data_IF_026948407308
#
_entry.id   IF_026948407308
#
_cell.length_a   1.000
_cell.length_b   1.000
_cell.length_c   1.000
_cell.angle_alpha   90.00
_cell.angle_beta   90.00
_cell.angle_gamma   90.00
#
_symmetry.space_group_name_H-M   'P 1'
#
loop_
_entity.id
_entity.type
_entity.pdbx_description
1 polymer ?
#
# COMPACT_ATOMS: atom_id res chain seq x y z
N UNK A 1 54.44 14.46 21.33
CA UNK A 1 53.49 14.89 20.13
C UNK A 1 52.43 14.11 19.85
N UNK A 2 51.37 14.20 19.76
CA UNK A 2 50.24 13.75 19.39
C UNK A 2 50.10 13.64 17.50
N UNK A 3 49.81 12.39 17.26
CA UNK A 3 50.23 12.10 15.79
C UNK A 3 48.62 12.81 15.31
N UNK A 4 48.19 13.35 14.38
CA UNK A 4 46.97 14.17 13.49
C UNK A 4 46.10 12.81 13.17
N UNK A 5 44.79 12.67 13.77
CA UNK A 5 43.67 11.61 13.74
C UNK A 5 43.61 12.34 11.92
N UNK A 6 43.48 11.12 11.18
CA UNK A 6 43.00 11.36 9.82
C UNK A 6 41.40 11.21 9.90
N UNK A 7 40.52 12.66 9.35
CA UNK A 7 39.13 12.12 9.03
C UNK A 7 38.98 11.38 8.00
N UNK A 8 38.09 10.32 8.18
CA UNK A 8 38.18 9.43 7.27
C UNK A 8 36.75 10.63 6.37
N UNK A 9 37.03 10.49 5.13
CA UNK A 9 36.04 11.23 4.80
C UNK A 9 34.57 10.36 4.64
N UNK A 10 33.37 11.25 5.27
CA UNK A 10 32.00 10.54 5.09
C UNK A 10 31.84 9.94 3.28
N UNK A 11 31.51 8.42 3.48
CA UNK A 11 31.62 8.17 2.04
C UNK A 11 30.05 7.87 2.65
N UNK A 12 29.27 8.62 1.35
CA UNK A 12 27.57 8.35 1.33
C UNK A 12 27.30 7.99 -0.07
N UNK A 13 26.98 6.45 0.30
CA UNK A 13 27.23 5.66 -1.17
C UNK A 13 25.87 6.24 -2.10
N UNK A 14 24.66 7.12 -1.65
CA UNK A 14 23.84 7.29 -2.89
C UNK A 14 24.81 8.71 -3.86
N UNK A 15 25.34 9.26 -3.06
CA UNK A 15 26.02 10.37 -3.87
C UNK A 15 26.80 10.02 -4.92
N UNK A 16 27.71 8.37 -4.69
CA UNK A 16 28.19 7.93 -5.95
C UNK A 16 27.40 7.44 -6.80
N UNK A 17 26.25 6.91 -6.57
CA UNK A 17 25.27 6.22 -7.47
C UNK A 17 24.62 7.51 -7.94
N UNK A 18 24.18 8.54 -7.40
CA UNK A 18 24.27 9.71 -8.29
C UNK A 18 24.93 10.48 -9.07
N UNK A 19 26.20 10.25 -8.80
CA UNK A 19 27.81 10.41 -9.77
C UNK A 19 27.49 9.47 -10.96
N UNK A 20 27.39 8.27 -10.97
CA UNK A 20 27.84 7.49 -11.86
C UNK A 20 26.46 7.55 -13.09
N UNK A 21 25.10 7.40 -12.19
CA UNK A 21 23.55 8.22 -13.26
C UNK A 21 23.84 9.99 -13.86
N UNK A 22 25.26 10.42 -13.34
CA UNK A 22 24.93 12.09 -13.48
C UNK A 22 26.03 12.00 -15.05
N UNK A 23 26.64 10.35 -15.05
CA UNK A 23 27.37 10.56 -16.38
C UNK A 23 26.90 9.97 -17.26
N UNK A 24 25.60 8.91 -17.07
CA UNK A 24 24.69 8.87 -18.16
C UNK A 24 23.99 9.41 -18.44
N UNK A 25 23.07 10.42 -17.53
CA UNK A 25 22.47 11.34 -18.19
C UNK A 25 22.64 12.91 -18.78
N UNK A 26 24.42 12.84 -19.02
CA UNK A 26 24.57 14.34 -19.97
C UNK A 26 24.16 14.30 -21.75
N UNK A 27 23.35 12.84 -21.82
CA UNK A 27 23.12 13.19 -23.12
C UNK A 27 21.20 13.45 -23.17
N UNK A 28 20.59 13.58 -21.90
CA UNK A 28 19.31 13.89 -21.77
C UNK A 28 19.09 15.46 -21.10
N UNK A 29 19.66 16.66 -21.36
CA UNK A 29 19.56 17.96 -21.40
C UNK A 29 18.32 18.41 -21.77
N UNK A 30 17.43 18.49 -21.65
CA UNK A 30 15.99 19.49 -22.56
C UNK A 30 16.65 20.98 -22.50
N UNK A 31 16.89 22.07 -23.42
CA UNK A 31 16.88 23.04 -22.84
C UNK A 31 15.49 23.91 -22.91
N UNK A 32 15.08 24.45 -21.78
CA UNK A 32 14.09 25.49 -21.64
C UNK A 32 14.38 26.73 -21.78
N UNK A 33 13.38 27.51 -23.02
CA UNK A 33 13.28 28.81 -23.51
C UNK A 33 14.52 29.77 -22.93
N UNK A 34 14.42 29.71 -21.91
CA UNK A 34 15.60 30.68 -20.97
C UNK A 34 16.98 30.31 -20.63
N UNK A 35 17.29 29.36 -21.58
CA UNK A 35 18.35 28.93 -21.26
C UNK A 35 19.02 27.93 -19.49
N UNK A 36 17.85 28.21 -18.76
CA UNK A 36 18.34 26.77 -17.25
C UNK A 36 18.13 25.60 -17.66
N UNK A 37 19.12 25.19 -17.24
CA UNK A 37 19.02 23.50 -17.35
C UNK A 37 18.31 23.39 -16.19
N UNK A 38 17.27 22.44 -16.38
CA UNK A 38 16.41 22.27 -14.94
C UNK A 38 17.10 20.70 -14.96
N UNK A 39 17.57 20.47 -13.91
CA UNK A 39 17.93 18.59 -13.46
C UNK A 39 16.36 17.94 -13.80
N UNK A 40 16.32 17.23 -14.36
CA UNK A 40 15.34 16.02 -14.84
C UNK A 40 15.66 15.74 -13.47
N UNK A 41 14.47 15.32 -12.83
CA UNK A 41 14.29 14.62 -11.82
C UNK A 41 13.52 12.96 -12.01
N UNK A 42 14.30 11.97 -11.67
CA UNK A 42 13.70 10.93 -11.60
C UNK A 42 12.46 9.96 -11.87
N UNK A 43 12.10 9.45 -12.30
CA UNK A 43 10.33 9.21 -12.03
C UNK A 43 10.59 7.67 -11.66
N UNK A 44 10.10 7.42 -10.63
CA UNK A 44 9.62 6.07 -9.65
C UNK A 44 8.27 5.92 -10.37
N UNK A 45 8.14 4.23 -10.20
CA UNK A 45 6.79 3.74 -10.72
C UNK A 45 7.05 2.68 -9.26
N UNK A 46 6.15 2.50 -8.65
CA UNK A 46 5.78 1.24 -7.63
C UNK A 46 4.43 0.03 -7.89
N UNK A 47 4.86 -0.97 -7.88
CA UNK A 47 4.28 -2.20 -8.11
C UNK A 47 4.62 -2.39 -7.01
N UNK A 48 2.97 -3.17 -6.25
CA UNK A 48 2.72 -3.90 -5.16
C UNK A 48 1.77 -5.41 -5.15
N UNK A 49 2.61 -6.33 -5.24
CA UNK A 49 1.95 -7.83 -5.52
C UNK A 49 1.43 -7.77 -3.63
N UNK A 50 -0.03 -7.51 -3.61
CA UNK A 50 -0.62 -7.92 -2.48
C UNK A 50 -0.80 -9.07 -1.90
N UNK A 51 -1.04 -9.95 -3.00
CA UNK A 51 -1.48 -11.41 -2.84
C UNK A 51 -0.33 -12.05 -2.42
N UNK A 52 1.23 -11.38 -2.65
CA UNK A 52 2.61 -12.13 -2.33
C UNK A 52 2.81 -11.52 -1.17
N UNK A 53 2.71 -10.20 -1.11
CA UNK A 53 3.18 -9.45 0.04
C UNK A 53 2.03 -8.46 0.68
N UNK A 54 0.74 -9.45 1.32
CA UNK A 54 -0.08 -8.20 2.07
C UNK A 54 0.77 -7.84 3.48
N UNK A 55 0.27 -6.45 3.61
CA UNK A 55 1.04 -5.70 4.81
C UNK A 55 0.84 -6.65 6.38
N UNK A 56 2.08 -6.68 6.92
CA UNK A 56 2.00 -7.67 8.55
C UNK A 56 1.51 -6.45 9.50
N UNK A 57 1.14 -5.34 9.45
CA UNK A 57 0.65 -4.44 10.24
C UNK A 57 -0.03 -3.30 9.82
N UNK A 58 -0.60 -2.05 9.88
CA UNK A 58 -1.78 -1.14 9.64
C UNK A 58 -1.12 -1.28 8.28
N UNK A 59 -2.34 -0.95 6.80
CA UNK A 59 -1.80 -0.68 5.55
C UNK A 59 -1.38 0.21 5.07
N UNK A 60 -2.16 1.45 5.74
CA UNK A 60 -1.80 2.82 5.72
C UNK A 60 -0.32 3.13 6.04
N UNK A 61 0.44 3.15 7.13
CA UNK A 61 1.67 3.19 7.69
C UNK A 61 2.57 1.97 6.51
N UNK A 62 2.02 0.92 6.03
CA UNK A 62 3.14 0.37 5.06
C UNK A 62 3.21 0.85 3.68
N UNK A 63 2.29 1.53 3.31
CA UNK A 63 1.94 2.44 2.09
C UNK A 63 2.61 3.35 2.19
N UNK A 64 2.59 4.28 3.29
CA UNK A 64 3.63 5.59 3.51
C UNK A 64 4.97 5.33 3.84
N UNK A 65 5.69 3.86 4.47
CA UNK A 65 7.06 3.38 4.76
C UNK A 65 7.33 3.20 3.43
N UNK A 66 6.65 2.78 2.42
CA UNK A 66 6.79 1.92 0.81
C UNK A 66 7.26 3.69 0.04
N UNK A 67 6.07 4.42 0.35
CA UNK A 67 6.20 5.68 -0.66
C UNK A 67 7.44 6.24 -0.31
N UNK A 68 7.89 6.90 1.09
CA UNK A 68 8.84 7.58 1.32
C UNK A 68 10.20 6.65 0.85
N UNK A 69 10.13 5.50 1.08
CA UNK A 69 11.81 4.79 0.38
C UNK A 69 11.28 5.05 -0.83
N UNK A 70 10.31 5.17 -1.90
CA UNK A 70 10.78 4.72 -2.98
C UNK A 70 10.86 6.59 -3.55
N UNK A 71 10.48 7.82 -2.52
CA UNK A 71 10.85 9.49 -2.87
C UNK A 71 12.17 9.30 -2.84
N UNK A 72 13.03 8.20 -2.20
CA UNK A 72 14.60 8.13 -1.99
C UNK A 72 15.25 8.59 -3.58
N UNK A 73 14.54 7.99 -4.15
CA UNK A 73 14.66 7.57 -5.51
C UNK A 73 14.63 8.75 -6.66
N UNK A 74 13.58 9.37 -6.87
CA UNK A 74 12.75 10.16 -7.60
C UNK A 74 11.46 10.74 -7.15
N UNK A 75 10.72 11.23 -8.17
CA UNK A 75 9.67 11.42 -8.01
C UNK A 75 8.70 10.28 -8.35
N UNK A 76 7.66 9.94 -7.41
CA UNK A 76 6.93 8.73 -7.64
C UNK A 76 5.59 9.01 -8.22
N UNK A 77 5.79 8.88 -9.47
CA UNK A 77 4.79 8.91 -10.44
C UNK A 77 3.72 8.31 -10.53
N UNK A 78 3.71 7.00 -9.77
CA UNK A 78 2.69 6.02 -9.80
C UNK A 78 3.09 4.47 -8.31
N UNK A 79 1.55 4.74 -7.87
CA UNK A 79 1.93 3.45 -6.67
C UNK A 79 0.10 2.74 -6.89
N UNK A 80 0.86 2.01 -7.57
CA UNK A 80 -0.49 0.65 -7.91
C UNK A 80 -0.01 -0.72 -6.85
N UNK A 81 -1.15 -1.10 -6.59
CA UNK A 81 -1.23 -2.74 -6.09
C UNK A 81 -2.21 -3.03 -6.53
N UNK A 82 -2.02 -4.48 -6.60
CA UNK A 82 -3.11 -5.37 -7.01
C UNK A 82 -3.08 -6.58 -6.52
N UNK A 83 -4.05 -7.01 -6.11
CA UNK A 83 -4.47 -8.57 -5.28
C UNK A 83 -6.24 -9.15 -6.13
N UNK A 84 -6.01 -10.74 -6.15
CA UNK A 84 -7.35 -11.05 -6.26
C UNK A 84 -8.21 -10.58 -4.95
N UNK A 85 -9.50 -10.96 -5.26
CA UNK A 85 -10.79 -10.44 -4.32
C UNK A 85 -10.81 -10.65 -2.95
N UNK A 86 -10.04 -12.04 -2.68
CA UNK A 86 -9.92 -12.57 -1.31
C UNK A 86 -8.94 -11.75 -0.44
N UNK A 87 -7.84 -11.69 -0.63
CA UNK A 87 -6.93 -10.53 -0.11
C UNK A 87 -7.29 -9.28 0.75
N UNK A 88 -8.34 -9.23 0.34
CA UNK A 88 -9.46 -7.94 0.85
C UNK A 88 -10.30 -8.59 1.93
N UNK A 89 -10.44 -9.69 1.62
CA UNK A 89 -11.44 -10.72 2.91
C UNK A 89 -11.35 -10.96 4.02
N UNK A 90 -9.59 -11.67 3.55
CA UNK A 90 -9.05 -12.43 4.76
C UNK A 90 -8.65 -11.66 5.15
N UNK A 91 -9.08 -12.36 6.51
CA UNK A 91 -8.00 -11.64 8.04
C UNK A 91 -6.70 -11.91 8.06
N UNK A 92 -5.74 -11.06 8.61
CA UNK A 92 -4.46 -11.32 8.56
C UNK A 92 -4.37 -11.85 10.00
N UNK A 93 -3.76 -12.67 10.52
CA UNK A 93 -3.48 -12.62 11.94
C UNK A 93 -3.44 -11.88 13.11
N UNK A 94 -2.52 -10.73 12.50
CA UNK A 94 -2.47 -9.38 13.95
C UNK A 94 -3.69 -8.67 13.72
N UNK A 95 -5.16 -8.99 12.79
CA UNK A 95 -6.01 -8.36 12.83
C UNK A 95 -6.91 -9.19 13.65
N UNK A 96 -6.67 -10.60 13.53
CA UNK A 96 -7.67 -11.41 14.68
C UNK A 96 -7.13 -11.73 16.30
N UNK A 97 -5.60 -11.17 15.96
CA UNK A 97 -5.11 -10.69 17.65
C UNK A 97 -5.85 -9.35 18.20
N UNK A 98 -5.63 -8.50 17.29
CA UNK A 98 -6.26 -7.27 17.84
C UNK A 98 -7.71 -7.62 18.27
N UNK A 99 -8.73 -8.17 17.25
CA UNK A 99 -10.42 -8.06 17.83
C UNK A 99 -10.42 -9.09 18.64
N UNK A 100 -9.84 -9.99 19.11
CA UNK A 100 -9.43 -10.80 20.22
C UNK A 100 -9.32 -9.87 21.60
N UNK A 101 -8.03 -9.23 21.36
CA UNK A 101 -7.17 -8.19 22.68
C UNK A 101 -8.63 -7.45 22.77
N UNK A 102 -9.33 -6.65 21.64
CA UNK A 102 -10.11 -5.59 22.52
C UNK A 102 -11.42 -6.18 22.74
N UNK A 103 -11.71 -7.04 22.11
CA UNK A 103 -13.25 -8.31 22.77
C UNK A 103 -12.41 -8.43 24.20
N UNK A 104 -11.41 -8.85 24.61
CA UNK A 104 -11.64 -9.14 26.10
C UNK A 104 -11.64 -8.10 27.15
N UNK A 105 -10.98 -7.26 26.39
CA UNK A 105 -11.00 -5.42 27.44
C UNK A 105 -12.13 -4.70 27.17
N UNK A 106 -13.39 -4.98 26.29
CA UNK A 106 -14.84 -4.60 26.11
C UNK A 106 -15.24 -5.73 27.07
N UNK A 107 -15.16 -6.93 27.76
CA UNK A 107 -15.25 -7.68 28.61
C UNK A 107 -15.07 -7.14 30.27
N UNK A 108 -13.57 -6.73 30.22
CA UNK A 108 -13.13 -6.52 31.36
C UNK A 108 -13.65 -5.14 31.62
N UNK A 109 -13.88 -4.60 30.62
CA UNK A 109 -14.35 -3.00 30.90
C UNK A 109 -15.91 -2.71 31.40
N UNK A 110 -16.87 -3.92 30.88
CA UNK A 110 -18.02 -4.18 31.26
C UNK A 110 -18.30 -5.16 32.53
N UNK A 111 -17.36 -5.49 33.58
CA UNK A 111 -17.33 -6.43 34.21
C UNK A 111 -16.91 -5.42 35.41
N UNK A 112 -16.53 -3.76 35.26
CA UNK A 112 -16.15 -3.09 36.29
C UNK A 112 -14.48 -3.64 37.03
N UNK A 113 -13.72 -4.81 36.18
CA UNK A 113 -12.77 -5.03 36.74
C UNK A 113 -11.19 -4.55 35.85
N UNK A 114 -11.66 -3.53 35.15
CA UNK A 114 -10.50 -2.58 34.26
C UNK A 114 -11.05 -1.54 34.08
N UNK A 115 -10.88 -0.27 34.89
CA UNK A 115 -11.74 1.06 34.52
C UNK A 115 -10.29 2.08 33.99
N UNK A 116 -10.65 2.14 32.64
CA UNK A 116 -9.92 3.00 31.43
C UNK A 116 -8.94 4.05 32.41
N UNK A 117 -7.97 4.42 32.14
CA UNK A 117 -7.46 5.87 32.79
C UNK A 117 -7.97 7.43 32.42
N UNK A 118 -8.97 7.17 30.89
CA UNK A 118 -8.75 8.26 30.40
C UNK A 118 -10.49 7.64 30.08
N UNK A 119 -11.65 8.85 30.28
CA UNK A 119 -12.86 8.40 29.20
C UNK A 119 -12.76 8.46 27.64
N UNK A 120 -13.25 7.09 26.89
CA UNK A 120 -13.22 7.48 25.85
C UNK A 120 -14.00 8.71 25.08
N UNK A 121 -13.82 9.54 24.44
CA UNK A 121 -14.30 10.59 23.74
C UNK A 121 -14.53 10.43 22.51
N UNK A 122 -15.51 10.65 21.55
CA UNK A 122 -16.36 10.52 20.72
C UNK A 122 -15.67 11.61 19.62
N UNK A 123 -14.71 11.35 18.81
CA UNK A 123 -14.41 12.60 18.07
C UNK A 123 -14.82 13.56 16.79
N UNK A 124 -16.35 12.93 16.46
CA UNK A 124 -17.30 13.86 16.06
C UNK A 124 -17.69 14.81 17.07
N UNK A 125 -18.58 14.60 18.01
CA UNK A 125 -19.18 15.16 18.70
C UNK A 125 -18.56 15.97 20.13
N UNK A 126 -17.43 15.56 20.52
CA UNK A 126 -16.54 15.58 21.95
C UNK A 126 -17.23 14.63 23.29
N UNK A 127 -18.42 13.86 22.85
CA UNK A 127 -18.91 13.14 24.09
C UNK A 127 -17.97 12.24 24.76
N UNK A 128 -17.95 12.26 25.99
CA UNK A 128 -17.03 11.57 27.49
C UNK A 128 -18.15 10.19 27.30
N UNK A 129 -17.55 8.93 27.20
CA UNK A 129 -18.33 7.80 27.39
C UNK A 129 -16.84 7.14 28.47
N UNK A 130 -17.84 6.00 29.51
CA UNK A 130 -17.45 5.68 30.24
C UNK A 130 -16.48 3.94 29.44
N UNK A 131 -16.99 3.60 28.77
CA UNK A 131 -16.63 1.94 28.40
C UNK A 131 -16.59 2.44 26.68
N UNK A 132 -15.51 2.11 26.11
CA UNK A 132 -15.69 1.86 24.88
C UNK A 132 -16.69 1.03 23.36
N UNK A 133 -17.04 0.28 24.75
CA UNK A 133 -19.14 -0.67 24.22
C UNK A 133 -20.11 0.93 24.17
N UNK A 134 -19.96 1.66 25.37
CA UNK A 134 -20.68 2.86 25.41
C UNK A 134 -20.38 3.78 24.29
N UNK A 135 -18.85 4.45 23.81
CA UNK A 135 -18.21 5.29 22.93
C UNK A 135 -19.75 4.42 21.14
N UNK A 136 -19.33 2.84 21.40
CA UNK A 136 -19.99 2.53 20.04
C UNK A 136 -21.00 2.88 19.84
N UNK A 137 -21.95 2.40 20.64
CA UNK A 137 -23.00 2.45 20.79
C UNK A 137 -23.98 4.06 20.66
N UNK A 138 -23.10 5.26 21.20
CA UNK A 138 -23.63 6.33 21.11
C UNK A 138 -23.11 6.42 19.34
N UNK A 139 -21.93 6.59 18.96
CA UNK A 139 -21.73 6.37 17.51
C UNK A 139 -23.15 5.94 16.25
N UNK A 140 -23.27 5.02 16.75
CA UNK A 140 -24.13 3.74 15.92
C UNK A 140 -25.30 4.72 15.96
N UNK A 141 -26.00 5.19 17.14
CA UNK A 141 -27.28 5.67 17.66
C UNK A 141 -27.54 7.16 16.89
N UNK A 142 -26.37 7.64 17.39
CA UNK A 142 -26.51 9.57 16.51
C UNK A 142 -26.01 9.93 15.22
N UNK A 143 -24.73 9.43 15.09
CA UNK A 143 -23.70 9.93 14.22
C UNK A 143 -24.38 8.67 12.79
N UNK A 144 -23.84 7.42 12.80
CA UNK A 144 -24.15 6.52 11.78
C UNK A 144 -25.55 7.14 11.34
N UNK A 145 -26.52 6.96 12.52
CA UNK A 145 -27.80 7.47 11.51
C UNK A 145 -28.10 8.68 10.93
N UNK A 146 -27.69 9.66 11.88
CA UNK A 146 -27.28 11.10 10.98
C UNK A 146 -26.23 10.79 9.50
N UNK A 147 -25.62 10.16 9.20
CA UNK A 147 -25.06 10.16 8.09
C UNK A 147 -26.13 8.78 7.14
N UNK A 148 -26.76 8.09 7.92
CA UNK A 148 -27.49 7.11 7.06
C UNK A 148 -28.60 8.31 6.35
N UNK A 149 -29.34 9.04 7.50
CA UNK A 149 -30.22 10.17 6.63
C UNK A 149 -29.67 10.90 5.40
N UNK A 150 -28.66 11.41 5.86
CA UNK A 150 -28.10 12.71 4.61
C UNK A 150 -27.81 11.36 3.52
N UNK A 151 -27.43 9.91 3.49
CA UNK A 151 -26.84 9.30 2.44
C UNK A 151 -28.21 9.48 1.67
N UNK A 152 -29.54 8.66 2.40
CA UNK A 152 -30.83 8.27 1.57
C UNK A 152 -31.26 9.83 1.21
N UNK A 153 -30.72 10.68 1.82
CA UNK A 153 -31.66 12.12 0.75
C UNK A 153 -30.11 12.30 -0.42
N UNK A 154 -29.33 11.80 -0.05
CA UNK A 154 -28.66 12.20 -1.89
C UNK A 154 -28.69 11.73 -2.20
N UNK A 155 -29.47 9.86 -2.24
CA UNK A 155 -29.91 8.80 -2.70
C UNK A 155 -31.78 9.19 -4.21
N UNK A 156 -32.33 9.99 -3.18
CA UNK A 156 -33.44 10.72 -3.15
C UNK A 156 -33.30 12.16 -4.81
N UNK A 157 -31.89 12.31 -4.84
CA UNK A 157 -31.70 13.91 -5.74
C UNK A 157 -31.49 12.93 -6.97
N UNK A 158 -31.61 14.10 -8.16
CA UNK A 158 -30.89 13.69 -9.17
C UNK A 158 -30.36 15.02 -9.58
N UNK A 159 -28.89 14.43 -10.47
CA UNK A 159 -28.34 15.61 -11.70
C UNK A 159 -28.06 16.65 -10.99
N UNK A 160 -27.70 18.27 -11.31
CA UNK A 160 -27.02 19.10 -10.40
C UNK A 160 -27.23 19.27 -8.89
N UNK A 161 -28.71 18.86 -8.36
CA UNK A 161 -29.16 18.89 -7.10
C UNK A 161 -28.18 17.67 -6.03
N UNK A 162 -28.02 16.39 -6.47
CA UNK A 162 -27.49 15.43 -6.27
C UNK A 162 -26.29 15.86 -6.12
N UNK A 163 -25.43 16.16 -6.91
CA UNK A 163 -24.12 16.99 -6.95
C UNK A 163 -23.69 17.84 -5.42
N UNK A 164 -24.44 18.75 -5.83
CA UNK A 164 -23.94 20.19 -4.84
C UNK A 164 -24.90 19.59 -3.12
N UNK A 165 -25.47 18.69 -3.23
CA UNK A 165 -25.99 18.13 -1.97
C UNK A 165 -24.76 17.12 -1.15
N UNK A 166 -24.07 16.14 -2.32
CA UNK A 166 -23.11 15.27 -1.93
C UNK A 166 -21.95 16.52 -1.76
N UNK A 167 -21.58 17.36 -2.18
CA UNK A 167 -19.91 18.46 -1.87
C UNK A 167 -20.72 19.00 -0.53
N UNK A 168 -22.01 19.60 -0.21
CA UNK A 168 -22.23 20.22 1.01
C UNK A 168 -22.15 19.65 2.36
N UNK A 169 -22.61 17.93 2.28
CA UNK A 169 -23.41 17.50 3.62
C UNK A 169 -22.27 16.32 3.41
N UNK A 170 -21.59 15.56 2.42
CA UNK A 170 -21.36 14.05 2.72
C UNK A 170 -20.21 14.39 2.25
N UNK A 171 -19.43 14.72 1.16
CA UNK A 171 -18.07 15.00 0.65
C UNK A 171 -17.17 15.67 2.03
N UNK A 172 -15.98 15.24 2.32
CA UNK A 172 -15.70 16.49 3.30
C UNK A 172 -15.47 16.06 4.52
N UNK A 173 -16.31 15.46 5.15
CA UNK A 173 -16.72 15.72 6.58
C UNK A 173 -15.86 14.36 7.21
N UNK A 174 -14.58 14.54 7.30
CA UNK A 174 -13.19 13.96 7.69
C UNK A 174 -13.37 13.61 8.91
N UNK A 175 -14.33 14.57 10.29
CA UNK A 175 -14.17 14.08 11.54
C UNK A 175 -14.76 12.65 11.53
N UNK A 176 -16.03 12.49 10.51
CA UNK A 176 -17.00 11.41 10.64
C UNK A 176 -16.05 10.09 10.17
N UNK A 177 -15.26 10.27 8.97
CA UNK A 177 -14.63 8.99 8.66
C UNK A 177 -13.37 8.58 9.58
N UNK A 178 -13.09 9.71 10.15
CA UNK A 178 -11.75 9.22 10.76
C UNK A 178 -12.35 8.30 11.72
N UNK A 179 -13.39 8.92 12.71
CA UNK A 179 -14.22 8.11 13.82
C UNK A 179 -15.00 7.40 13.22
N UNK A 180 -15.33 6.98 12.20
CA UNK A 180 -15.62 5.78 11.66
C UNK A 180 -14.38 4.32 11.82
N UNK A 181 -13.18 4.73 11.56
CA UNK A 181 -12.02 3.94 10.95
C UNK A 181 -11.57 3.27 12.88
N UNK A 182 -12.04 4.66 13.66
CA UNK A 182 -11.14 4.65 14.53
C UNK A 182 -11.99 3.78 15.73
N UNK A 183 -13.46 3.39 15.70
CA UNK A 183 -14.74 2.88 16.73
C UNK A 183 -15.29 1.89 15.95
N UNK A 184 -15.14 1.72 14.56
CA UNK A 184 -16.16 0.50 14.07
C UNK A 184 -15.03 -0.27 13.05
N UNK A 185 -15.53 -1.51 13.61
CA UNK A 185 -15.16 -2.46 12.50
C UNK A 185 -15.59 -2.65 11.07
N UNK A 186 -14.91 -2.89 10.25
CA UNK A 186 -15.23 -3.00 8.74
C UNK A 186 -16.48 -4.56 8.72
N UNK A 187 -17.50 -4.61 8.20
CA UNK A 187 -18.20 -5.75 8.20
C UNK A 187 -17.57 -6.93 7.76
N UNK A 188 -16.78 -6.70 6.01
CA UNK A 188 -15.98 -7.16 5.51
C UNK A 188 -14.52 -7.23 5.82
N UNK A 189 -13.44 -8.06 5.93
CA UNK A 189 -12.37 -7.82 5.78
C UNK A 189 -11.71 -7.05 7.07
N UNK A 190 -10.68 -6.03 6.56
CA UNK A 190 -10.07 -5.51 7.61
C UNK A 190 -9.86 -3.87 7.04
N UNK A 191 -10.59 -3.63 5.69
CA UNK A 191 -10.65 -2.07 5.02
C UNK A 191 -9.02 -2.10 4.53
N UNK A 192 -8.32 -3.05 3.87
CA UNK A 192 -7.40 -3.35 3.37
C UNK A 192 -6.96 -2.26 2.02
N UNK A 193 -8.29 -2.08 1.08
CA UNK A 193 -8.08 -1.72 0.02
C UNK A 193 -8.59 0.08 0.63
N UNK A 194 -9.03 0.56 1.65
CA UNK A 194 -9.36 1.83 1.96
C UNK A 194 -8.80 2.17 2.75
N UNK A 195 -7.92 1.63 2.86
CA UNK A 195 -6.41 2.29 4.00
C UNK A 195 -5.61 2.18 2.86
N UNK A 196 -5.31 1.88 1.92
CA UNK A 196 -3.92 1.91 0.82
C UNK A 196 -4.34 2.96 -0.13
N UNK A 197 -5.50 3.11 -0.41
CA UNK A 197 -6.06 4.43 -1.42
C UNK A 197 -5.68 5.58 -0.38
N UNK A 198 -6.16 5.58 1.01
CA UNK A 198 -6.25 6.53 1.76
C UNK A 198 -4.63 7.53 1.80
N UNK A 199 -3.35 5.81 1.45
CA UNK A 199 -2.10 6.31 1.78
C UNK A 199 -1.58 6.78 -0.10
N UNK A 200 -2.67 7.16 -0.72
CA UNK A 200 -2.44 7.67 -1.76
C UNK A 200 -2.14 6.15 -3.02
N UNK A 201 -2.36 4.85 -2.95
CA UNK A 201 -2.29 3.86 -3.59
C UNK A 201 -3.21 3.54 -4.80
N UNK A 202 -2.69 3.42 -5.68
CA UNK A 202 -4.03 2.94 -6.96
C UNK A 202 -4.33 1.37 -6.47
N UNK A 203 -5.47 0.90 -5.87
CA UNK A 203 -5.85 -0.30 -5.61
C UNK A 203 -6.79 -0.72 -6.60
N UNK A 204 -6.10 -2.16 -7.36
CA UNK A 204 -6.89 -2.91 -8.64
C UNK A 204 -7.00 -4.37 -8.38
N UNK A 205 -8.36 -4.34 -8.20
CA UNK A 205 -8.80 -5.89 -7.67
C UNK A 205 -9.02 -6.64 -9.04
N UNK A 206 -8.50 -7.88 -9.16
CA UNK A 206 -8.34 -8.52 -10.65
C UNK A 206 -9.62 -10.04 -9.83
N UNK A 207 -10.22 -9.98 -10.99
CA UNK A 207 -10.77 -11.81 -10.64
C UNK A 207 -10.45 -12.65 -10.58
N UNK A 208 -10.90 -13.47 -9.40
CA UNK A 208 -10.64 -14.60 -8.57
C UNK A 208 -10.33 -16.44 -9.92
N UNK A 209 -9.36 -15.60 -10.37
CA UNK A 209 -8.93 -16.57 -11.37
C UNK A 209 -7.09 -16.75 -11.37
N UNK A 210 -6.60 -18.07 -11.15
CA UNK A 210 -5.08 -17.63 -11.07
C UNK A 210 -4.03 -17.35 -12.02
N UNK A 211 -3.08 -16.56 -10.91
CA UNK A 211 -2.22 -15.65 -11.67
C UNK A 211 -2.92 -14.04 -12.33
N UNK A 212 -4.02 -13.79 -12.03
CA UNK A 212 -5.02 -12.82 -13.05
C UNK A 212 -4.21 -11.74 -12.45
N UNK A 213 -3.88 -11.52 -11.06
CA UNK A 213 -3.20 -10.38 -10.42
C UNK A 213 -1.47 -10.42 -11.36
N UNK A 214 -0.92 -11.39 -11.41
CA UNK A 214 0.39 -11.12 -11.83
C UNK A 214 0.47 -11.14 -13.16
N UNK A 215 -0.47 -11.34 -13.93
CA UNK A 215 -0.91 -10.69 -14.98
C UNK A 215 -1.05 -9.04 -15.59
N UNK A 216 -1.91 -9.25 -14.44
CA UNK A 216 -2.33 -7.13 -14.60
C UNK A 216 -0.63 -6.85 -14.44
N UNK A 217 -0.40 -7.39 -13.04
CA UNK A 217 0.96 -6.52 -12.75
C UNK A 217 2.32 -6.01 -13.68
N UNK A 218 2.12 -7.57 -14.33
CA UNK A 218 2.79 -7.98 -15.44
C UNK A 218 2.75 -6.77 -16.96
N UNK A 219 1.83 -6.92 -17.03
CA UNK A 219 0.72 -5.36 -17.91
C UNK A 219 1.15 -3.84 -17.38
N UNK A 220 1.01 -4.01 -16.21
CA UNK A 220 1.72 -3.09 -15.72
C UNK A 220 3.26 -2.35 -15.67
N UNK A 221 3.84 -3.63 -15.64
CA UNK A 221 5.21 -2.84 -15.64
C UNK A 221 5.92 -3.03 -17.28
N UNK A 222 4.96 -3.46 -17.96
CA UNK A 222 5.32 -3.38 -19.65
C UNK A 222 4.84 -1.49 -20.03
N UNK A 223 4.15 -1.30 -19.57
CA UNK A 223 2.94 -0.29 -19.74
C UNK A 223 3.91 1.34 -18.62
N UNK A 224 4.21 0.82 -18.05
CA UNK A 224 5.12 1.97 -17.02
C UNK A 224 6.61 1.96 -17.72
N UNK A 225 7.10 0.85 -17.99
CA UNK A 225 8.44 1.28 -18.68
C UNK A 225 8.40 1.93 -19.79
N UNK A 226 7.01 1.70 -21.02
CA UNK A 226 6.69 2.70 -22.75
C UNK A 226 6.63 3.86 -21.97
N UNK A 227 6.73 4.14 -20.83
CA UNK A 227 5.86 5.51 -20.28
C UNK A 227 7.25 6.52 -19.60
N UNK A 228 8.58 5.76 -19.56
CA UNK A 228 9.47 6.59 -19.77
C UNK A 228 9.73 6.94 -17.93
N UNK A 229 9.88 5.75 -17.56
CA UNK A 229 10.14 5.64 -16.06
C UNK A 229 11.57 5.41 -16.21
N UNK A 230 12.59 6.42 -14.90
CA UNK A 230 13.58 6.18 -14.49
C UNK A 230 13.89 4.83 -13.21
N UNK A 231 13.13 4.65 -12.60
CA UNK A 231 12.83 3.65 -11.49
C UNK A 231 11.90 2.81 -11.34
N UNK A 232 12.13 1.31 -11.42
CA UNK A 232 10.77 0.44 -10.87
C UNK A 232 11.05 -0.31 -9.92
N UNK A 233 10.05 0.22 -8.98
CA UNK A 233 9.89 -0.43 -7.59
C UNK A 233 9.11 -2.21 -8.09
N UNK A 234 9.49 -3.07 -7.50
CA UNK A 234 8.48 -4.26 -7.08
C UNK A 234 7.98 -4.78 -5.90
N UNK A 235 7.49 -5.09 -4.99
CA UNK A 235 7.14 -5.16 -3.95
C UNK A 235 6.14 -7.04 -4.14
N UNK A 236 7.09 -8.24 -3.93
CA UNK A 236 6.62 -9.56 -4.55
C UNK A 236 7.99 -10.26 -4.26
N UNK A 237 7.94 -11.07 -4.01
CA UNK A 237 9.10 -12.58 -3.77
C UNK A 237 8.53 -13.56 -4.84
N UNK A 238 7.58 -13.52 -5.90
CA UNK A 238 7.81 -14.40 -7.31
C UNK A 238 8.68 -14.44 -8.12
N UNK A 239 8.99 -15.45 -8.11
CA UNK A 239 10.28 -15.54 -9.14
C UNK A 239 9.39 -15.19 -10.91
N UNK A 240 8.65 -15.45 -11.11
CA UNK A 240 7.36 -15.09 -12.12
C UNK A 240 7.86 -13.77 -12.75
N UNK A 241 8.12 -12.89 -11.90
CA UNK A 241 8.70 -11.42 -12.60
C UNK A 241 10.31 -11.52 -12.68
N UNK A 242 10.94 -12.47 -12.69
CA UNK A 242 12.29 -12.38 -12.99
C UNK A 242 12.61 -11.56 -14.48
N UNK A 243 11.82 -12.17 -15.46
CA UNK A 243 12.19 -11.70 -16.80
C UNK A 243 11.90 -10.24 -17.01
N UNK A 244 10.61 -9.95 -16.04
CA UNK A 244 10.26 -8.46 -16.19
C UNK A 244 11.33 -7.83 -15.74
N UNK A 245 11.56 -7.89 -14.74
CA UNK A 245 12.50 -7.27 -13.80
C UNK A 245 14.35 -7.44 -15.05
N UNK A 246 14.10 -8.20 -15.88
CA UNK A 246 15.10 -8.17 -16.92
C UNK A 246 15.07 -7.70 -17.90
N UNK A 247 14.16 -7.60 -18.38
CA UNK A 247 13.44 -6.30 -19.84
C UNK A 247 13.05 -5.11 -19.32
N UNK A 248 13.50 -4.88 -18.03
CA UNK A 248 13.49 -3.67 -17.07
C UNK A 248 14.70 -2.75 -17.19
N UNK A 249 15.94 -4.29 -16.70
CA UNK A 249 16.90 -3.56 -16.97
C UNK A 249 17.69 -3.23 -18.32
N UNK A 250 17.45 -4.24 -19.37
CA UNK A 250 17.23 -4.14 -20.64
C UNK A 250 16.72 -2.58 -21.26
N UNK A 251 15.94 -2.45 -20.95
CA UNK A 251 15.51 -0.69 -21.45
C UNK A 251 16.02 0.26 -20.13
N UNK A 252 17.26 -0.22 -19.83
CA UNK A 252 18.13 0.88 -18.96
C UNK A 252 17.30 1.42 -17.88
N UNK A 253 16.30 0.87 -17.16
CA UNK A 253 15.77 1.34 -15.64
C UNK A 253 16.59 0.62 -14.45
N UNK A 254 16.42 1.55 -13.50
CA UNK A 254 16.79 1.06 -12.12
C UNK A 254 15.59 0.32 -11.59
N UNK A 255 16.48 -0.66 -10.65
CA UNK A 255 15.18 -2.07 -10.63
C UNK A 255 15.25 -2.29 -8.87
N UNK A 256 14.10 -1.72 -7.99
CA UNK A 256 14.42 -2.22 -6.96
C UNK A 256 13.35 -3.71 -6.64
N UNK A 257 13.42 -4.58 -5.84
CA UNK A 257 12.39 -5.58 -5.86
C UNK A 257 12.73 -5.50 -3.64
N UNK A 258 11.77 -4.83 -3.59
CA UNK A 258 11.11 -5.41 -2.26
C UNK A 258 10.67 -6.52 -1.63
N UNK A 259 11.41 -7.54 -0.85
CA UNK A 259 10.86 -8.85 -0.76
C UNK A 259 11.16 -9.64 0.58
N UNK A 260 11.52 -10.55 1.07
CA UNK A 260 12.15 -11.23 1.72
C UNK A 260 13.51 -11.76 1.63
N UNK A 261 14.05 -11.93 2.47
CA UNK A 261 15.70 -12.52 2.77
C UNK A 261 15.53 -13.59 2.02
N UNK A 262 16.76 -14.46 0.95
CA UNK A 262 16.48 -15.21 0.35
C UNK A 262 16.20 -15.61 -0.87
N UNK A 263 15.15 -14.99 -1.45
CA UNK A 263 14.50 -14.67 -2.56
C UNK A 263 14.96 -15.03 -3.92
N UNK A 264 14.95 -15.84 -4.47
CA UNK A 264 15.56 -15.61 -6.16
C UNK A 264 15.51 -14.42 -6.69
N UNK A 265 14.09 -13.85 -6.77
CA UNK A 265 13.73 -12.43 -7.30
C UNK A 265 15.01 -11.84 -7.52
N UNK A 266 15.18 -11.07 -5.86
CA UNK A 266 16.03 -10.07 -5.51
C UNK A 266 17.17 -10.22 -6.10
N UNK A 267 17.90 -11.56 -7.05
CA UNK A 267 19.33 -11.56 -7.20
C UNK A 267 18.66 -10.50 -9.10
N UNK A 268 17.72 -10.62 -9.40
CA UNK A 268 17.29 -9.98 -11.09
C UNK A 268 17.06 -8.64 -10.53
N UNK A 269 17.14 -7.70 -9.56
CA UNK A 269 16.81 -6.55 -9.59
C UNK A 269 18.28 -5.89 -9.06
N UNK A 270 18.84 -4.52 -8.90
CA UNK A 270 19.69 -4.01 -9.13
C UNK A 270 19.86 -3.76 -7.38
N UNK A 271 18.92 -3.72 -6.94
CA UNK A 271 18.64 -3.49 -5.32
C UNK A 271 17.58 -4.07 -4.80
N UNK A 272 17.96 -4.92 -3.79
CA UNK A 272 16.73 -5.73 -2.92
C UNK A 272 16.72 -4.88 -1.57
N UNK A 273 15.42 -4.56 -1.18
CA UNK A 273 15.47 -4.17 0.50
C UNK A 273 14.22 -5.38 1.08
N UNK A 274 14.48 -5.50 2.33
CA UNK A 274 13.49 -6.40 3.22
C UNK A 274 12.12 -5.42 3.37
N UNK A 275 11.33 -6.78 3.29
CA UNK A 275 9.82 -5.97 3.69
C UNK A 275 9.70 -5.84 4.68
N UNK A 276 9.74 -6.32 5.50
CA UNK A 276 9.92 -6.15 7.15
C UNK A 276 10.51 -4.78 7.51
N UNK A 277 11.41 -4.55 6.84
CA UNK A 277 12.10 -3.11 7.10
C UNK A 277 11.56 -2.01 6.79
N UNK A 278 10.85 -1.78 5.24
CA UNK A 278 9.94 -1.06 4.81
C UNK A 278 9.10 -0.36 5.40
N UNK A 279 7.82 -2.18 5.79
CA UNK A 279 6.72 -1.82 6.38
C UNK A 279 6.44 -1.22 7.74
N UNK A 280 8.15 -1.75 8.62
CA UNK A 280 7.93 -0.58 10.01
C UNK A 280 9.28 0.70 9.49
N UNK A 281 9.21 1.25 8.36
CA UNK A 281 10.26 2.39 8.09
C UNK A 281 11.70 2.19 8.93
N UNK A 282 12.04 1.41 8.96
CA UNK A 282 13.86 0.76 9.49
C UNK A 282 14.60 0.93 8.38
N UNK A 283 14.49 1.07 6.83
CA UNK A 283 15.03 1.07 5.87
C UNK A 283 16.15 1.62 6.07
N UNK A 284 17.74 1.47 6.29
CA UNK A 284 18.83 2.76 6.52
C UNK A 284 19.38 2.58 5.14
N UNK A 285 20.21 3.35 5.19
CA UNK A 285 21.27 3.78 3.96
C UNK A 285 22.25 2.89 3.71
N UNK A 286 22.20 1.98 4.30
CA UNK A 286 23.00 1.02 3.87
C UNK A 286 22.70 -0.41 3.24
N UNK A 287 21.71 -0.51 3.90
CA UNK A 287 20.26 -1.27 2.80
C UNK A 287 20.02 -1.03 1.39
N UNK A 288 20.41 0.44 1.03
CA UNK A 288 20.25 0.86 -0.28
C UNK A 288 21.71 0.82 -1.35
N UNK A 289 22.49 -0.25 -0.88
CA UNK A 289 23.90 -0.25 -1.35
C UNK A 289 23.89 -1.13 -2.48
N UNK A 290 23.53 -0.83 -4.00
CA UNK A 290 23.36 -2.06 -5.00
C UNK A 290 24.55 -3.04 -4.83
N UNK A 291 24.50 -4.37 -5.34
CA UNK A 291 25.53 -5.33 -4.84
C UNK A 291 25.60 -4.83 -6.25
N UNK A 292 27.88 -4.94 -6.16
CA UNK A 292 28.41 -4.73 -7.00
C UNK A 292 28.24 -6.24 -7.84
N UNK A 293 27.72 -5.44 -9.04
CA UNK A 293 27.98 -6.71 -10.55
C UNK A 293 28.90 -6.24 -11.18
N UNK A 294 29.86 -6.62 -11.25
CA UNK A 294 30.94 -7.11 -12.10
C UNK A 294 30.05 -6.60 -13.79
N UNK A 295 30.50 -5.80 -14.23
CA UNK A 295 29.72 -5.77 -15.45
C UNK A 295 31.00 -6.31 -16.57
N UNK A 296 30.53 -7.24 -16.89
CA UNK A 296 31.56 -8.35 -17.59
C UNK A 296 31.07 -7.37 -18.84
N UNK A 297 31.91 -6.55 -19.50
CA UNK A 297 31.72 -5.84 -20.88
C UNK A 297 31.53 -7.25 -21.73
N UNK A 298 30.30 -7.83 -21.98
CA UNK A 298 30.26 -8.45 -23.39
C UNK A 298 30.17 -7.43 -24.57
N UNK A 299 31.37 -7.48 -25.11
CA UNK A 299 31.14 -7.08 -26.54
C UNK A 299 30.42 -7.48 -27.16
N UNK A 300 29.47 -6.18 -27.77
CA UNK A 300 28.24 -6.38 -28.83
C UNK A 300 28.70 -7.11 -30.16
N UNK A 301 28.33 -8.65 -29.91
CA UNK A 301 27.95 -9.05 -31.49
C UNK A 301 26.89 -9.16 -31.72
N UNK A 302 26.74 -8.22 -32.99
CA UNK A 302 25.36 -7.66 -33.52
C UNK A 302 24.85 -8.76 -34.35
N UNK A 303 23.82 -9.44 -33.30
CA UNK A 303 22.95 -11.04 -34.11
C UNK A 303 21.83 -10.03 -34.27
N UNK A 304 21.09 -9.57 -35.28
CA UNK A 304 20.04 -8.85 -36.19
C UNK A 304 19.21 -10.63 -35.95
N UNK A 305 18.39 -10.47 -34.77
CA UNK A 305 17.39 -11.02 -34.84
C UNK A 305 15.79 -10.38 -35.41
N UNK A 306 15.50 -10.79 -36.47
CA UNK A 306 14.54 -10.29 -37.30
C UNK A 306 13.12 -10.72 -35.82
N UNK A 307 12.07 -8.93 -35.84
CA UNK A 307 11.34 -9.27 -35.15
C UNK A 307 10.16 -9.82 -35.79
N UNK A 308 9.59 -11.17 -36.24
CA UNK A 308 8.43 -11.28 -36.47
C UNK A 308 7.86 -12.41 -35.64
N UNK A 309 6.62 -12.11 -35.48
CA UNK A 309 5.67 -13.48 -34.51
C UNK A 309 5.37 -12.22 -32.89
N UNK A 310 4.70 -11.56 -33.17
CA UNK A 310 3.41 -11.10 -32.37
C UNK A 310 2.07 -10.85 -32.89
N UNK A 311 1.19 -11.93 -33.39
CA UNK A 311 -0.17 -11.68 -33.28
C UNK A 311 -0.61 -10.61 -33.11
N UNK A 312 -0.97 -9.55 -34.30
CA UNK A 312 -2.10 -8.80 -33.73
C UNK A 312 -2.90 -9.45 -33.13
N UNK A 313 -3.48 -8.91 -31.55
CA UNK A 313 -4.30 -8.87 -30.37
C UNK A 313 -5.28 -7.30 -30.93
N UNK A 314 -6.32 -7.12 -31.67
CA UNK A 314 -6.79 -6.34 -31.94
C UNK A 314 -7.73 -5.61 -30.54
N UNK A 315 -6.86 -5.01 -29.45
CA UNK A 315 -7.73 -4.48 -28.41
C UNK A 315 -8.67 -3.45 -28.87
N UNK A 316 -10.35 -3.87 -28.71
CA UNK A 316 -11.35 -2.60 -28.93
C UNK A 316 -10.79 -2.01 -27.84
N UNK A 317 -10.35 -0.01 -27.73
CA UNK A 317 -10.90 0.47 -26.58
C UNK A 317 -12.16 0.57 -26.13
N UNK A 318 -12.67 -0.52 -25.51
CA UNK A 318 -14.45 0.23 -25.10
C UNK A 318 -13.57 1.06 -23.83
N UNK A 319 -14.04 2.73 -23.88
CA UNK A 319 -13.64 3.83 -23.32
C UNK A 319 -14.63 3.51 -22.44
N UNK A 320 -14.66 2.66 -21.30
CA UNK A 320 -15.25 3.54 -19.74
C UNK A 320 -14.90 3.85 -19.52
N UNK A 321 -15.48 4.84 -19.32
CA UNK A 321 -15.64 6.12 -18.22
C UNK A 321 -15.29 5.48 -17.00
N UNK A 322 -14.13 5.64 -16.39
CA UNK A 322 -14.47 5.25 -14.96
C UNK A 322 -15.27 5.82 -14.02
N UNK A 323 -16.20 6.32 -13.95
CA UNK A 323 -17.07 6.64 -13.08
C UNK A 323 -16.76 6.09 -11.85
N UNK A 324 -15.43 7.06 -10.86
CA UNK A 324 -15.40 6.59 -9.58
C UNK A 324 -16.62 6.88 -8.59
N UNK A 325 -16.74 5.49 -8.64
CA UNK A 325 -17.86 5.08 -7.55
C UNK A 325 -16.96 5.24 -6.02
N UNK A 326 -16.76 6.76 -5.89
CA UNK A 326 -16.46 6.88 -4.43
C UNK A 326 -17.34 5.94 -3.21
N UNK A 327 -18.26 5.54 -3.73
CA UNK A 327 -19.37 4.84 -2.86
C UNK A 327 -19.07 3.70 -2.39
N UNK A 328 -17.81 2.71 -1.60
CA UNK A 328 -17.86 1.74 -1.34
C UNK A 328 -18.28 2.48 0.29
N UNK A 329 -19.17 2.48 0.46
CA UNK A 329 -19.78 2.23 1.88
C UNK A 329 -19.11 1.21 2.14
N UNK A 330 -18.52 1.48 3.01
CA UNK A 330 -17.81 0.48 4.39
C UNK A 330 -19.01 -0.10 5.32
N UNK A 331 -19.50 -0.95 4.54
CA UNK A 331 -20.90 -1.97 5.40
C UNK A 331 -20.10 -2.23 6.75
N UNK A 332 -20.39 -1.37 7.74
CA UNK A 332 -20.08 -1.79 9.30
C UNK A 332 -21.00 -2.93 9.60
N UNK A 333 -21.07 -4.07 10.33
CA UNK A 333 -21.97 -4.71 10.99
C UNK A 333 -22.50 -4.24 11.78
N UNK A 334 -24.03 -3.88 11.09
CA UNK A 334 -25.69 -3.42 12.76
C UNK A 334 -25.25 -4.96 13.55
N UNK A 335 -24.84 -6.23 13.11
CA UNK A 335 -24.87 -6.84 14.25
C UNK A 335 -23.79 -7.67 14.81
N UNK A 336 -23.83 -6.98 15.88
CA UNK A 336 -23.54 -7.74 16.92
C UNK A 336 -24.78 -8.36 17.46
N UNK A 337 -24.67 -9.61 17.07
CA UNK A 337 -25.02 -10.79 17.03
C UNK A 337 -24.29 -10.70 19.23
N UNK A 338 -25.60 -10.57 19.56
CA UNK A 338 -25.11 -10.77 21.25
C UNK A 338 -25.40 -12.62 20.92
N UNK A 339 -24.41 -12.94 20.33
CA UNK A 339 -23.81 -14.32 20.94
C UNK A 339 -23.76 -14.74 22.41
N UNK A 340 -25.08 -14.52 22.87
CA UNK A 340 -25.25 -15.85 24.02
C UNK A 340 -24.27 -16.69 24.19
N UNK A 341 -23.31 -16.21 24.19
CA UNK A 341 -22.02 -17.59 24.60
C UNK A 341 -22.53 -18.24 25.32
N UNK A 342 -23.32 -19.14 25.48
CA UNK A 342 -23.79 -20.92 25.79
C UNK A 342 -21.97 -20.89 26.23
N UNK A 343 -22.04 -21.09 27.64
CA UNK A 343 -20.83 -21.23 28.33
C UNK A 343 -20.85 -23.21 28.33
N UNK A 344 -20.53 -23.61 27.17
CA UNK A 344 -19.94 -24.06 26.79
C UNK A 344 -18.69 -24.82 27.79
N UNK A 345 -18.86 -24.73 29.21
CA UNK A 345 -17.99 -25.11 30.54
C UNK A 345 -17.56 -26.72 30.05
N UNK A 346 -16.42 -26.34 29.07
CA UNK A 346 -15.10 -27.90 29.06
C UNK A 346 -14.83 -28.06 30.56
N UNK A 347 -15.71 -28.65 31.36
CA UNK A 347 -14.84 -29.79 32.02
C UNK A 347 -13.99 -30.51 32.05
N UNK A 348 -12.14 -29.63 31.91
CA UNK A 348 -11.76 -30.64 31.87
C UNK A 348 -11.18 -30.58 33.18
N UNK A 349 -11.48 -32.34 33.40
CA UNK A 349 -11.29 -32.59 34.70
C UNK A 349 -9.76 -33.38 34.53
N UNK A 350 -9.49 -32.63 35.56
CA UNK A 350 -8.03 -33.35 35.84
C UNK A 350 -7.93 -34.62 36.84
N UNK A 351 -7.92 -35.58 36.69
CA UNK A 351 -7.41 -36.54 37.36
C UNK A 351 -6.25 -36.83 37.40
N UNK A 352 -5.75 -36.36 38.85
CA UNK A 352 -4.52 -36.47 40.11
C UNK A 352 -4.69 -38.20 39.81
N UNK A 353 -3.69 -38.87 39.44
CA UNK A 353 -3.16 -39.96 40.55
C UNK A 353 -1.79 -39.99 40.28
#
# INVERSE_FOLDING_TARGET
HPLPQTKTPNYNPMFFYQQQQQQHNRHRHGKTQQGTYEQKQNKVCVLWDLDNKPPRGPPYNAALSLKTLAERFGDVTDISAYANRHAFIHLPQWVLNQRRERKNLDILERKGIINPSEPYICSVCGRKCKTNVDLKKHFKQLHQRERQKKVNRLNSLKGKKRQKYKERFVSGDEKYNNAVREILKPKVGYGLASELRRAGVFVKTVEDKPQAADWALKKQMMHSMSRGIDWLFLVSDDSDFSEMLRKAREANLGTVVVGDVDKALGRHADLWVPWNAVENGEVLDMDLVPKNRDRRRTSATTTTTTMDDFGDVLFYHEGEEMVMEEDFMLEYSDDEDFDEDSDEEDEDGFFIY
#
